data_IF_445303478762
#
_entry.id   IF_445303478762
#
_cell.length_a   1.000
_cell.length_b   1.000
_cell.length_c   1.000
_cell.angle_alpha   90.00
_cell.angle_beta   90.00
_cell.angle_gamma   90.00
#
_symmetry.space_group_name_H-M   'P 1'
#
loop_
_entity.id
_entity.type
_entity.pdbx_description
1 polymer ?
#
# COMPACT_ATOMS: atom_id res chain seq x y z
N UNK A 1 1.40 5.16 20.22
CA UNK A 1 2.35 5.73 19.03
C UNK A 1 1.27 6.71 18.37
N UNK A 2 1.79 8.07 18.81
CA UNK A 2 0.38 9.24 18.77
C UNK A 2 1.36 10.31 18.41
N UNK A 3 0.93 11.00 17.14
CA UNK A 3 1.53 12.13 16.35
C UNK A 3 2.99 11.73 15.73
N UNK A 4 3.37 11.13 15.29
CA UNK A 4 4.39 11.01 13.99
C UNK A 4 3.38 10.84 12.64
N UNK A 5 4.09 11.70 12.19
CA UNK A 5 3.29 11.97 10.31
C UNK A 5 3.91 10.97 9.50
N UNK A 6 2.85 10.91 9.11
CA UNK A 6 3.03 9.50 7.37
C UNK A 6 4.37 10.00 7.01
N UNK A 7 5.05 8.50 6.71
CA UNK A 7 5.98 8.76 6.62
C UNK A 7 6.04 8.45 4.97
N UNK A 8 4.69 8.84 4.27
CA UNK A 8 3.94 8.73 2.53
C UNK A 8 3.46 9.86 2.37
N UNK A 9 2.95 10.94 2.08
CA UNK A 9 2.09 11.91 1.84
C UNK A 9 1.49 11.45 0.60
N UNK A 10 0.45 11.69 0.67
CA UNK A 10 -0.89 11.43 -0.18
C UNK A 10 -0.44 11.40 -1.85
N UNK A 11 -0.08 12.85 -1.78
CA UNK A 11 0.78 13.33 -3.31
C UNK A 11 1.81 12.75 -3.52
N UNK A 12 2.95 11.75 -2.61
CA UNK A 12 3.79 10.89 -3.22
C UNK A 12 3.25 10.06 -4.01
N UNK A 13 2.24 9.27 -3.09
CA UNK A 13 2.01 8.25 -3.59
C UNK A 13 1.42 8.00 -4.90
N UNK A 14 0.45 9.36 -5.19
CA UNK A 14 -0.02 8.97 -6.04
C UNK A 14 0.98 9.67 -7.76
N UNK A 15 1.90 9.69 -7.15
CA UNK A 15 3.31 10.12 -7.84
C UNK A 15 3.63 8.97 -8.39
N UNK A 16 3.57 7.99 -7.28
CA UNK A 16 4.30 6.81 -7.74
C UNK A 16 3.64 5.86 -8.70
N UNK A 17 2.04 6.08 -8.49
CA UNK A 17 1.10 5.30 -8.94
C UNK A 17 1.34 5.88 -10.62
N UNK A 18 1.25 7.09 -10.97
CA UNK A 18 1.19 7.53 -11.82
C UNK A 18 2.42 6.98 -12.88
N UNK A 19 3.42 7.25 -12.41
CA UNK A 19 4.99 6.61 -12.85
C UNK A 19 4.93 5.37 -13.16
N UNK A 20 4.46 4.71 -12.42
CA UNK A 20 3.77 2.85 -12.90
C UNK A 20 2.98 3.15 -13.99
N UNK A 21 1.54 3.61 -13.91
CA UNK A 21 0.82 3.29 -14.97
C UNK A 21 1.14 3.95 -16.51
N UNK A 22 2.56 5.01 -16.51
CA UNK A 22 3.29 5.46 -17.52
C UNK A 22 3.91 4.42 -18.40
N UNK A 23 4.57 3.75 -16.97
CA UNK A 23 5.74 2.50 -17.98
C UNK A 23 5.05 0.98 -17.86
N UNK A 24 3.40 1.14 -18.08
CA UNK A 24 2.63 0.24 -18.52
C UNK A 24 2.05 -0.50 -17.53
N UNK A 25 2.77 -0.58 -15.90
CA UNK A 25 2.29 -1.51 -14.65
C UNK A 25 0.62 -1.40 -15.04
N UNK A 26 0.15 -2.35 -14.92
CA UNK A 26 -1.26 -2.56 -15.00
C UNK A 26 -2.26 -2.54 -12.92
N UNK A 27 -0.60 -2.66 -12.37
CA UNK A 27 -1.39 -2.77 -11.23
C UNK A 27 -0.28 -2.78 -9.80
N UNK A 28 -0.23 -2.23 -8.94
CA UNK A 28 0.98 -1.81 -8.05
C UNK A 28 0.41 -1.42 -6.78
N UNK A 29 0.94 -1.95 -5.32
CA UNK A 29 1.13 -1.84 -4.40
C UNK A 29 2.18 -1.62 -3.51
N UNK A 30 2.17 -0.08 -3.01
CA UNK A 30 3.07 0.31 -2.39
C UNK A 30 2.94 0.19 -0.47
N UNK A 31 4.14 -0.71 0.24
CA UNK A 31 3.83 -0.72 1.54
C UNK A 31 4.89 -0.31 2.16
N UNK A 32 4.30 0.52 3.30
CA UNK A 32 5.07 1.57 4.32
C UNK A 32 5.54 0.32 5.61
N UNK A 33 6.85 0.11 5.78
CA UNK A 33 7.32 -0.38 6.98
C UNK A 33 7.59 0.43 8.27
N UNK A 34 7.16 -0.16 9.60
CA UNK A 34 7.16 0.99 10.79
C UNK A 34 8.43 1.51 10.76
N UNK A 35 9.74 0.55 10.18
CA UNK A 35 10.80 1.77 9.83
C UNK A 35 11.01 2.77 9.11
N UNK A 36 9.94 2.83 8.61
CA UNK A 36 9.94 3.96 7.30
C UNK A 36 10.53 3.46 6.15
N UNK A 37 10.89 2.57 5.63
CA UNK A 37 11.02 1.97 4.36
C UNK A 37 10.14 1.80 3.43
N UNK A 38 10.19 2.38 2.07
CA UNK A 38 9.11 2.28 1.18
C UNK A 38 9.25 0.78 0.33
N UNK A 39 8.50 0.18 -0.25
CA UNK A 39 8.69 -1.01 -0.94
C UNK A 39 7.53 -0.73 -2.50
N UNK A 40 8.15 -0.99 -3.57
CA UNK A 40 6.87 -0.63 -4.43
C UNK A 40 6.44 -2.08 -5.36
N UNK A 41 5.57 -2.83 -5.19
CA UNK A 41 5.59 -3.83 -5.70
C UNK A 41 5.03 -3.52 -7.50
N UNK A 42 5.45 -4.57 -8.25
CA UNK A 42 4.84 -4.36 -9.54
C UNK A 42 4.09 -5.35 -9.64
N UNK A 43 2.80 -5.69 -10.49
CA UNK A 43 2.20 -6.56 -10.78
C UNK A 43 0.48 -6.82 -10.19
N UNK A 44 0.18 -7.58 -10.47
CA UNK A 44 -0.93 -8.29 -9.19
C UNK A 44 -0.37 -8.35 -8.36
N UNK A 45 -0.54 -8.11 -7.05
CA UNK A 45 -0.71 -8.14 -5.48
C UNK A 45 -1.78 -9.49 -5.31
N UNK A 46 -1.05 -10.64 -5.43
CA UNK A 46 -2.31 -11.65 -4.82
C UNK A 46 -2.84 -10.88 -3.49
N UNK A 47 -4.29 -10.78 -3.90
CA UNK A 47 -4.69 -10.05 -2.55
C UNK A 47 -5.04 -11.35 -1.96
N UNK A 48 -3.87 -11.19 -0.88
CA UNK A 48 -3.93 -11.97 0.67
C UNK A 48 -5.41 -12.08 1.10
N UNK A 49 -5.82 -12.95 0.81
CA UNK A 49 -7.23 -13.39 1.34
C UNK A 49 -7.39 -14.05 2.89
N UNK A 50 -6.30 -12.80 3.52
CA UNK A 50 -6.47 -13.03 5.24
C UNK A 50 -7.60 -12.23 5.62
N UNK A 51 -9.00 -12.94 5.71
CA UNK A 51 -10.05 -12.92 5.94
C UNK A 51 -9.87 -11.95 7.21
N UNK A 52 -10.31 -10.80 7.26
CA UNK A 52 -10.24 -9.90 8.59
C UNK A 52 -10.67 -10.88 9.80
N UNK A 53 -10.01 -10.36 11.39
CA UNK A 53 -10.31 -11.43 12.25
C UNK A 53 -11.18 -10.66 12.99
N UNK A 54 -11.84 -9.66 12.66
CA UNK A 54 -12.45 -8.82 13.09
C UNK A 54 -14.10 -9.37 12.29
N UNK A 55 -14.20 -10.10 11.32
CA UNK A 55 -15.36 -10.06 10.69
C UNK A 55 -15.94 -11.70 11.43
N UNK A 56 -15.07 -12.25 12.36
CA UNK A 56 -16.09 -13.44 12.96
C UNK A 56 -16.86 -13.08 14.51
N UNK A 57 -16.39 -11.67 14.92
CA UNK A 57 -17.22 -10.91 15.67
C UNK A 57 -18.80 -10.23 15.22
N UNK A 58 -18.83 -10.60 14.13
CA UNK A 58 -20.28 -10.16 13.16
C UNK A 58 -21.32 -10.84 13.06
N UNK A 59 -21.21 -12.16 13.65
CA UNK A 59 -22.15 -13.10 13.78
C UNK A 59 -23.08 -13.23 14.64
#
# INVERSE_FOLDING_TARGET
>A
MANRPALLKQSELTRYLKAMKAAGNEGGRVEVKPDGTHVIFQGESEASTVSNPCDRLLK
#
